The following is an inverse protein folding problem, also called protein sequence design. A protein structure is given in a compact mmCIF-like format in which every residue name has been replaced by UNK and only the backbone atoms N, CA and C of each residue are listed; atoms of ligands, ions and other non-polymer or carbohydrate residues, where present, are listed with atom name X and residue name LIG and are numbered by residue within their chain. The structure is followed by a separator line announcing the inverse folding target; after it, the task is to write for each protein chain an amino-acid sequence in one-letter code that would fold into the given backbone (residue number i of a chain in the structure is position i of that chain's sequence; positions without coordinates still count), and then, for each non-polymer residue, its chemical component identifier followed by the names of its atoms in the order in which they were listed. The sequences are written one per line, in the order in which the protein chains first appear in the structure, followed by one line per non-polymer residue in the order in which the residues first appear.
data_IF_054971915963
#
_entry.id   IF_054971915963
#
_cell.length_a   1.000
_cell.length_b   1.000
_cell.length_c   1.000
_cell.angle_alpha   90.00
_cell.angle_beta   90.00
_cell.angle_gamma   90.00
#
_symmetry.space_group_name_H-M   'P 1'
#
loop_
_entity.id
_entity.type
_entity.pdbx_description
1 polymer ?
#
# COMPACT_ATOMS: atom_id res chain seq x y z
N UNK A 1 19.73 -18.76 8.42
CA UNK A 1 19.17 -17.90 8.36
C UNK A 1 17.65 -17.26 7.69
N UNK A 2 16.86 -18.20 7.13
CA UNK A 2 15.72 -17.99 6.17
C UNK A 2 14.86 -17.45 8.07
N UNK A 3 14.87 -18.26 9.02
CA UNK A 3 13.97 -18.04 10.36
C UNK A 3 13.93 -16.61 11.01
N UNK A 4 15.00 -16.19 10.86
CA UNK A 4 15.26 -14.62 11.27
C UNK A 4 14.66 -13.68 10.34
N UNK A 5 14.82 -13.80 9.11
CA UNK A 5 14.25 -13.11 7.75
C UNK A 5 12.38 -13.01 8.12
N UNK A 6 12.01 -13.99 8.57
CA UNK A 6 10.76 -14.29 8.85
C UNK A 6 9.92 -13.92 10.17
N UNK A 7 10.62 -14.44 10.79
CA UNK A 7 10.40 -13.02 12.51
C UNK A 7 10.51 -11.57 12.33
N UNK A 8 12.00 -11.05 12.18
CA UNK A 8 11.77 -9.97 11.66
C UNK A 8 10.19 -9.15 10.79
N UNK A 9 9.70 -10.20 10.05
CA UNK A 9 8.93 -9.82 8.71
C UNK A 9 7.48 -9.63 9.63
N UNK A 10 7.56 -10.87 10.53
CA UNK A 10 5.99 -10.85 11.44
C UNK A 10 5.93 -9.85 12.47
N UNK A 11 7.59 -9.67 13.03
CA UNK A 11 7.51 -8.10 14.00
C UNK A 11 6.97 -6.73 13.02
N UNK A 12 7.34 -6.98 12.10
CA UNK A 12 7.00 -5.63 11.67
C UNK A 12 5.29 -5.57 10.84
N UNK A 13 4.91 -6.95 10.39
CA UNK A 13 3.57 -7.13 9.74
C UNK A 13 2.85 -6.80 11.19
N UNK A 14 2.68 -6.90 12.81
CA UNK A 14 2.48 -7.18 13.60
C UNK A 14 1.66 -5.45 14.13
N UNK A 15 2.85 -4.68 13.88
CA UNK A 15 2.87 -3.16 13.80
C UNK A 15 2.26 -2.58 13.05
N UNK A 16 2.17 -2.84 12.20
CA UNK A 16 1.29 -1.98 10.88
C UNK A 16 0.43 -2.34 10.78
N UNK A 17 -0.65 -1.11 11.02
CA UNK A 17 -2.59 -1.16 11.38
C UNK A 17 -2.54 -1.59 9.59
N UNK A 18 -3.88 -2.32 9.67
CA UNK A 18 -4.56 -2.82 8.27
C UNK A 18 -5.99 -1.85 9.06
N UNK A 19 -6.06 -0.80 7.19
CA UNK A 19 -7.08 0.30 7.65
C UNK A 19 -7.60 -0.30 6.04
N UNK A 20 -8.76 0.01 6.11
CA UNK A 20 -9.62 0.18 4.49
C UNK A 20 -9.00 1.65 4.12
N UNK A 21 -8.83 1.45 2.85
CA UNK A 21 -8.60 2.36 1.75
C UNK A 21 -9.71 2.87 1.81
N UNK A 22 -9.89 4.89 1.30
CA UNK A 22 -10.47 5.37 1.29
C UNK A 22 -10.34 6.53 0.65
N UNK A 23 -10.81 6.59 -0.80
CA UNK A 23 -10.77 7.77 -1.85
C UNK A 23 -11.01 8.44 -1.65
N UNK A 24 -11.88 9.13 -0.44
CA UNK A 24 -12.56 9.99 0.16
C UNK A 24 -11.20 11.28 0.44
N UNK A 25 -10.35 12.05 -0.08
CA UNK A 25 -10.01 13.02 0.26
C UNK A 25 -10.12 14.55 -0.46
N UNK A 26 -10.73 15.35 -0.38
CA UNK A 26 -11.27 16.18 -1.41
C UNK A 26 -11.86 15.73 -2.75
N UNK A 27 -12.86 16.34 -2.92
CA UNK A 27 -13.64 17.01 -3.48
C UNK A 27 -14.54 18.25 -4.39
N UNK A 28 -15.40 17.57 -4.89
CA UNK A 28 -16.46 17.75 -5.32
C UNK A 28 -16.19 18.53 -7.45
N UNK A 29 -16.94 17.75 -7.79
CA UNK A 29 -17.99 18.32 -9.09
C UNK A 29 -16.96 17.74 -10.51
N UNK A 30 -17.75 17.64 -11.52
CA UNK A 30 -17.37 18.36 -12.57
C UNK A 30 -16.86 17.48 -13.95
N UNK A 31 -17.28 16.19 -14.32
CA UNK A 31 -17.26 16.14 -15.64
C UNK A 31 -16.56 15.34 -16.58
N UNK A 32 -17.44 14.22 -16.93
CA UNK A 32 -16.47 13.79 -18.43
C UNK A 32 -16.70 13.77 -19.44
N UNK A 33 -15.53 14.09 -20.14
CA UNK A 33 -15.27 14.15 -21.49
C UNK A 33 -13.86 14.16 -22.01
N UNK A 34 -13.50 12.53 -22.79
CA UNK A 34 -12.22 12.60 -23.98
C UNK A 34 -11.48 12.84 -23.69
N UNK A 35 -10.38 11.95 -23.25
CA UNK A 35 -8.62 11.94 -23.91
C UNK A 35 -8.21 11.74 -22.40
N UNK A 36 -7.41 10.73 -22.75
CA UNK A 36 -5.99 9.95 -22.14
C UNK A 36 -5.74 10.70 -20.25
N UNK A 37 -6.21 10.43 -19.33
CA UNK A 37 -5.83 10.81 -18.28
C UNK A 37 -5.97 9.27 -17.24
N UNK A 38 -5.63 8.25 -17.67
CA UNK A 38 -5.23 6.94 -16.43
C UNK A 38 -4.67 8.08 -14.73
N UNK A 39 -5.36 7.49 -13.92
CA UNK A 39 -4.57 8.19 -12.59
C UNK A 39 -5.06 9.11 -11.58
N UNK A 40 -5.97 8.98 -11.01
CA UNK A 40 -6.37 9.17 -10.33
C UNK A 40 -6.66 8.65 -8.67
N UNK A 41 -6.29 6.99 -9.10
CA UNK A 41 -6.85 6.02 -7.94
C UNK A 41 -4.94 5.99 -7.53
N UNK A 42 -4.91 5.69 -6.59
CA UNK A 42 -3.61 5.25 -6.23
C UNK A 42 -3.47 3.52 -6.47
N UNK A 43 -2.08 3.51 -6.76
CA UNK A 43 -1.84 2.26 -7.74
C UNK A 43 -0.79 1.19 -6.54
N UNK A 44 -0.99 0.23 -6.34
CA UNK A 44 -0.04 -0.51 -5.88
C UNK A 44 0.74 -0.64 -6.79
N UNK A 45 1.93 -0.31 -5.64
CA UNK A 45 3.69 -0.28 -6.24
C UNK A 45 3.80 -2.36 -6.93
N UNK A 46 3.49 -3.38 -5.72
CA UNK A 46 3.45 -4.06 -5.69
C UNK A 46 2.91 -5.16 -7.09
N UNK A 47 1.55 -4.80 -7.41
CA UNK A 47 0.98 -5.80 -8.49
C UNK A 47 0.23 -4.46 -9.44
N UNK A 48 0.66 -3.58 -9.74
CA UNK A 48 0.72 -2.17 -10.25
C UNK A 48 -1.38 -2.13 -10.37
N UNK A 49 -1.96 -2.67 -9.55
CA UNK A 49 -3.36 -2.60 -9.78
C UNK A 49 -4.01 -1.46 -9.03
N UNK A 50 -5.01 -0.94 -9.16
CA UNK A 50 -5.68 -0.29 -8.52
C UNK A 50 -6.09 -0.52 -7.57
N UNK A 51 -6.06 0.37 -6.13
CA UNK A 51 -6.69 0.36 -5.02
C UNK A 51 -7.82 0.96 -4.64
N UNK A 52 -8.58 -0.19 -4.78
CA UNK A 52 -10.52 0.14 -4.76
C UNK A 52 -10.49 0.95 -3.18
N UNK A 53 -11.32 1.55 -3.52
CA UNK A 53 -12.10 2.01 -1.97
C UNK A 53 -12.69 0.91 -0.80
N UNK A 54 -12.66 0.54 -0.24
CA UNK A 54 -12.94 -0.46 1.08
C UNK A 54 -11.74 -1.30 0.75
N UNK A 55 -10.36 -1.20 -0.01
CA UNK A 55 -9.52 -2.49 0.10
C UNK A 55 -8.82 -2.61 1.44
N UNK A 56 -8.55 -3.57 1.81
CA UNK A 56 -7.22 -3.48 2.84
C UNK A 56 -5.93 -3.07 2.47
N UNK A 57 -5.75 -2.49 3.28
CA UNK A 57 -3.87 -1.88 3.13
C UNK A 57 -3.59 -1.54 4.44
N UNK A 58 -2.17 -1.53 4.40
CA UNK A 58 -1.28 -1.59 5.84
C UNK A 58 -0.84 -0.11 5.69
N UNK A 59 -1.13 0.78 6.41
CA UNK A 59 -0.50 1.93 6.55
C UNK A 59 0.33 1.90 7.02
N UNK A 60 1.73 2.60 6.40
CA UNK A 60 2.87 2.48 6.92
C UNK A 60 3.10 3.44 7.98
N UNK A 61 4.19 3.46 8.95
CA UNK A 61 4.31 4.35 10.18
C UNK A 61 4.80 5.67 9.23
N UNK A 62 5.53 5.40 8.74
CA UNK A 62 6.48 6.63 8.45
C UNK A 62 6.38 7.17 6.78
N UNK A 63 5.07 6.67 6.29
CA UNK A 63 4.83 7.22 4.89
C UNK A 63 3.46 6.92 4.60
N UNK A 64 2.51 7.64 3.72
CA UNK A 64 1.30 7.32 3.45
C UNK A 64 0.73 7.05 2.24
N UNK A 65 1.71 6.12 1.93
CA UNK A 65 1.50 5.10 0.55
C UNK A 65 0.59 3.84 1.35
N UNK A 66 -0.20 3.22 0.08
CA UNK A 66 -1.03 2.59 0.62
C UNK A 66 -0.43 1.15 -0.47
N UNK A 67 -0.68 0.10 -0.12
CA UNK A 67 -0.78 -0.91 -0.99
C UNK A 67 -1.54 -2.02 0.04
N UNK A 68 -2.12 -3.12 -1.01
CA UNK A 68 -3.16 -4.21 -0.36
C UNK A 68 -2.46 -5.05 0.55
N UNK A 69 -3.05 -5.16 1.42
CA UNK A 69 -2.43 -6.25 3.11
C UNK A 69 -1.82 -7.24 1.90
N UNK A 70 -2.19 -8.71 0.98
CA UNK A 70 -1.27 -9.06 0.39
C UNK A 70 -0.04 -9.21 0.11
N UNK A 71 -0.22 -7.26 -0.54
CA UNK A 71 1.04 -7.25 -1.60
C UNK A 71 1.84 -7.02 -0.41
N UNK A 72 2.05 -5.85 0.46
CA UNK A 72 2.77 -5.56 1.73
C UNK A 72 3.03 -7.06 2.47
N UNK A 73 2.12 -7.78 2.90
CA UNK A 73 2.59 -8.87 3.40
C UNK A 73 3.83 -9.75 3.05
N UNK A 74 3.83 -10.33 1.76
CA UNK A 74 4.20 -10.76 0.47
C UNK A 74 5.87 -10.38 0.30
N UNK A 75 5.79 -8.42 0.38
CA UNK A 75 7.08 -8.07 0.42
C UNK A 75 8.31 -8.25 1.34
N UNK A 76 6.69 -7.68 2.54
CA UNK A 76 7.77 -8.11 4.30
C UNK A 76 8.26 -9.78 4.62
N UNK A 77 7.44 -10.81 3.63
CA UNK A 77 7.78 -11.96 3.72
C UNK A 77 9.18 -12.39 2.79
N UNK A 78 9.49 -11.74 1.65
CA UNK A 78 10.64 -12.13 1.29
C UNK A 78 11.88 -11.50 1.94
N UNK A 79 11.53 -10.18 2.75
CA UNK A 79 13.05 -9.27 3.86
C UNK A 79 13.05 -8.18 3.64
N UNK A 80 11.82 -8.12 3.11
CA UNK A 80 12.29 -6.41 2.41
C UNK A 80 11.16 -5.64 3.40
N UNK A 81 11.71 -4.75 4.13
CA UNK A 81 10.91 -3.83 4.98
C UNK A 81 11.13 -2.35 4.70
N UNK A 82 11.06 -2.05 3.64
CA UNK A 82 11.13 -0.21 3.15
C UNK A 82 9.97 -0.58 2.20
N UNK A 83 9.49 0.82 2.29
CA UNK A 83 8.37 0.82 1.50
C UNK A 83 8.81 1.31 -0.13
N UNK A 84 8.07 0.22 -1.40
CA UNK A 84 8.69 0.13 -2.26
C UNK A 84 8.11 1.21 -3.32
N UNK A 85 7.40 2.64 -2.70
CA UNK A 85 7.28 3.82 -3.02
C UNK A 85 8.37 4.85 -2.70
N UNK A 86 8.67 4.61 -1.72
CA UNK A 86 9.54 6.01 -0.75
C UNK A 86 10.75 5.16 -0.12
N UNK A 87 10.93 4.19 -0.32
CA UNK A 87 12.17 3.20 0.43
C UNK A 87 12.45 3.24 1.93
N UNK A 88 10.99 4.43 2.76
CA UNK A 88 10.95 4.50 4.27
C UNK A 88 11.02 3.08 4.79
N UNK A 89 11.81 3.03 5.53
CA UNK A 89 11.72 1.49 6.71
C UNK A 89 10.17 1.66 7.28
N UNK A 90 9.55 0.53 7.03
CA UNK A 90 8.02 -0.23 7.52
C UNK A 90 8.27 -0.22 9.23
#
# INVERSE_FOLDING_TARGET
AATAARAQADGIKSRLPVVRFSASGSGSDGEEEDGAAAEASPRCAVCLAAVEEGAEVRQLGNCSHAFHLPCIDRWVDMGHFTCPLCRSLL
#
